data_IF_307039708102
#
_entry.id   IF_307039708102
#
_cell.length_a   1.000
_cell.length_b   1.000
_cell.length_c   1.000
_cell.angle_alpha   90.00
_cell.angle_beta   90.00
_cell.angle_gamma   90.00
#
_symmetry.space_group_name_H-M   'P 1'
#
loop_
_entity.id
_entity.type
_entity.pdbx_description
1 polymer ?
#
# COMPACT_ATOMS: atom_id res chain seq x y z
N UNK A 1 -22.13 -5.09 11.07
CA UNK A 1 -21.93 -4.72 10.34
C UNK A 1 -20.49 -4.74 9.42
N UNK A 2 -20.41 -5.15 8.84
CA UNK A 2 -18.88 -5.45 8.32
C UNK A 2 -17.98 -4.13 8.19
N UNK A 3 -16.55 -4.28 8.86
CA UNK A 3 -15.39 -3.55 8.83
C UNK A 3 -15.30 -2.26 7.21
N UNK A 4 -15.69 -3.39 6.22
CA UNK A 4 -15.14 -2.54 5.16
C UNK A 4 -16.48 -1.29 4.73
N UNK A 5 -17.68 -1.73 5.30
CA UNK A 5 -18.96 -1.05 5.24
C UNK A 5 -18.81 0.14 5.78
N UNK A 6 -18.38 0.05 7.37
CA UNK A 6 -17.98 0.91 7.96
C UNK A 6 -17.34 2.03 7.98
N UNK A 7 -15.99 1.93 7.12
CA UNK A 7 -14.97 2.40 6.55
C UNK A 7 -15.49 3.38 5.22
N UNK A 8 -16.55 2.85 4.66
CA UNK A 8 -17.10 3.22 3.37
C UNK A 8 -17.70 4.73 4.05
N UNK A 9 -18.25 4.30 5.08
CA UNK A 9 -19.86 5.26 5.31
C UNK A 9 -18.85 6.14 5.92
N UNK A 10 -17.75 6.33 6.86
CA UNK A 10 -16.90 6.82 7.43
C UNK A 10 -16.52 7.91 6.32
N UNK A 11 -16.25 7.38 5.42
CA UNK A 11 -14.84 8.03 4.26
C UNK A 11 -16.03 9.16 3.74
N UNK A 12 -17.61 8.60 3.19
CA UNK A 12 -18.53 9.29 2.57
C UNK A 12 -19.04 10.42 3.78
N UNK A 13 -18.76 10.56 4.56
CA UNK A 13 -19.25 11.31 5.94
C UNK A 13 -18.22 12.73 6.25
N UNK A 14 -17.00 12.02 6.35
CA UNK A 14 -15.71 12.26 6.43
C UNK A 14 -15.36 13.63 5.70
N UNK A 15 -15.27 12.80 4.06
CA UNK A 15 -14.82 13.35 2.86
C UNK A 15 -15.75 13.63 1.44
N UNK A 16 -16.94 14.46 1.51
CA UNK A 16 -17.79 14.44 0.65
C UNK A 16 -17.26 14.43 -0.92
N UNK A 17 -17.93 13.77 -1.86
CA UNK A 17 -16.78 13.68 -3.23
C UNK A 17 -15.41 12.70 -3.25
N UNK A 18 -14.79 12.23 -2.00
CA UNK A 18 -14.01 11.03 -2.39
C UNK A 18 -14.13 10.23 -3.06
N UNK A 19 -14.36 9.19 -4.29
CA UNK A 19 -14.09 8.15 -4.99
C UNK A 19 -13.64 7.05 -4.23
N UNK A 20 -14.23 5.77 -4.15
CA UNK A 20 -13.44 4.74 -4.03
C UNK A 20 -13.24 4.17 -5.07
N UNK A 21 -12.10 3.61 -5.58
CA UNK A 21 -11.98 2.41 -6.47
C UNK A 21 -10.93 1.24 -5.99
N UNK A 22 -12.08 -0.39 -5.90
CA UNK A 22 -11.45 -1.05 -5.38
C UNK A 22 -10.61 -1.66 -6.15
N UNK A 23 -9.11 -2.47 -6.36
CA UNK A 23 -8.30 -3.01 -6.97
C UNK A 23 -7.56 -3.67 -6.39
N UNK A 24 -7.88 -4.94 -6.65
CA UNK A 24 -7.12 -5.92 -5.36
C UNK A 24 -5.76 -6.47 -5.99
N UNK A 25 -5.38 -6.12 -7.40
CA UNK A 25 -4.33 -6.88 -8.02
C UNK A 25 -3.86 -5.52 -9.18
N UNK A 26 -4.00 -4.99 -9.88
CA UNK A 26 -3.75 -4.11 -10.63
C UNK A 26 -3.39 -2.73 -10.21
N UNK A 27 -2.41 -2.49 -9.01
CA UNK A 27 -2.62 -1.34 -8.49
C UNK A 27 -1.96 -0.41 -9.02
N UNK A 28 -0.78 -0.23 -9.69
CA UNK A 28 -0.07 0.02 -10.96
C UNK A 28 -0.66 0.50 -12.04
N UNK A 29 -1.55 0.49 -12.40
CA UNK A 29 -2.64 0.63 -13.50
C UNK A 29 -3.77 1.31 -12.92
N UNK A 30 -4.17 0.86 -11.50
CA UNK A 30 -4.72 1.80 -10.76
C UNK A 30 -4.48 3.40 -10.83
N UNK A 31 -3.05 3.17 -10.47
CA UNK A 31 -2.42 4.81 -9.85
C UNK A 31 -2.27 5.07 -11.12
N UNK A 32 -2.09 4.80 -12.21
CA UNK A 32 -1.90 5.70 -13.37
C UNK A 32 -3.54 5.94 -14.20
N UNK A 33 -4.45 5.44 -13.91
CA UNK A 33 -5.71 5.53 -14.22
C UNK A 33 -6.22 6.96 -12.95
N UNK A 34 -6.16 6.96 -12.04
CA UNK A 34 -6.63 7.64 -10.74
C UNK A 34 -5.99 8.66 -11.03
N UNK A 35 -4.84 8.88 -11.07
CA UNK A 35 -3.77 10.06 -10.80
C UNK A 35 -3.63 11.13 -11.82
N UNK A 36 -3.92 12.62 -11.18
CA UNK A 36 -4.01 13.40 -11.54
C UNK A 36 -2.94 14.79 -10.66
N UNK A 37 -2.85 15.94 -11.36
CA UNK A 37 -2.16 16.84 -10.80
C UNK A 37 -2.96 17.96 -10.18
N UNK A 38 -3.76 17.47 -9.61
CA UNK A 38 -4.94 18.63 -9.05
C UNK A 38 -5.93 17.48 -7.75
N UNK A 39 -5.44 16.39 -8.03
CA UNK A 39 -6.08 14.93 -7.00
C UNK A 39 -4.81 14.15 -6.41
N UNK A 40 -5.39 13.78 -5.12
CA UNK A 40 -4.20 13.14 -4.40
C UNK A 40 -5.36 11.55 -4.63
N UNK A 41 -4.50 10.93 -4.51
CA UNK A 41 -4.71 9.62 -4.25
C UNK A 41 -4.25 8.93 -3.12
N UNK A 42 -4.74 8.08 -2.47
CA UNK A 42 -4.78 7.64 -1.39
C UNK A 42 -5.12 5.74 -1.61
N UNK A 43 -3.80 5.18 -1.33
CA UNK A 43 -3.92 3.52 -1.11
C UNK A 43 -3.82 3.15 -0.16
N UNK A 44 -4.82 2.21 0.48
CA UNK A 44 -5.06 1.84 1.99
C UNK A 44 -5.58 0.46 1.48
N UNK A 45 -4.61 -0.64 1.32
CA UNK A 45 -3.09 -0.68 2.12
C UNK A 45 -2.19 -1.51 1.10
N UNK A 46 -1.17 -1.18 0.90
CA UNK A 46 0.06 -1.84 0.57
C UNK A 46 0.18 -3.47 0.83
N UNK A 47 0.17 -3.43 1.87
CA UNK A 47 0.27 -4.53 2.71
C UNK A 47 -1.40 -5.63 2.37
N UNK A 48 -2.19 -5.09 2.07
CA UNK A 48 -3.44 -6.36 1.51
C UNK A 48 -3.10 -6.23 0.29
N UNK A 49 -2.71 -5.36 -0.51
CA UNK A 49 -2.71 -5.52 -2.14
C UNK A 49 -1.67 -6.41 -1.85
N UNK A 50 -0.25 -6.77 -1.66
CA UNK A 50 0.86 -7.61 -1.56
C UNK A 50 0.32 -8.88 -1.19
N UNK A 51 -0.49 -9.36 -0.03
CA UNK A 51 -1.47 -10.35 -0.05
C UNK A 51 -2.10 -10.89 -0.81
N UNK A 52 -2.89 -10.11 -1.50
CA UNK A 52 -3.56 -10.55 -2.53
C UNK A 52 -2.49 -11.38 -3.44
N UNK A 53 -1.53 -10.55 -4.20
CA UNK A 53 -0.91 -10.99 -5.03
C UNK A 53 0.05 -12.52 -4.61
N UNK A 54 0.22 -12.23 -3.66
CA UNK A 54 1.40 -13.51 -2.70
C UNK A 54 0.17 -14.55 -2.46
N UNK A 55 -0.75 -14.62 -1.98
CA UNK A 55 -1.77 -15.66 -1.12
C UNK A 55 -3.00 -15.16 -1.45
N UNK A 56 -3.46 -15.03 -2.58
CA UNK A 56 -4.70 -15.25 -3.30
C UNK A 56 -5.52 -16.28 -2.87
N UNK A 57 -6.70 -15.88 -2.96
CA UNK A 57 -8.07 -16.63 -2.26
C UNK A 57 -7.99 -17.95 -3.37
N UNK A 58 -8.58 -18.80 -3.00
CA UNK A 58 -8.56 -20.49 -3.82
C UNK A 58 -8.94 -20.31 -5.23
N UNK A 59 -8.73 -20.81 -6.17
CA UNK A 59 -8.78 -20.89 -7.44
C UNK A 59 -7.78 -19.22 -8.23
N UNK A 60 -7.80 -18.98 -7.50
CA UNK A 60 -6.75 -17.55 -7.84
C UNK A 60 -5.10 -17.90 -7.89
N UNK A 61 -4.44 -17.50 -9.16
CA UNK A 61 -3.08 -18.46 -9.32
C UNK A 61 -2.03 -17.07 -8.53
N UNK A 62 -1.35 -17.17 -7.43
CA UNK A 62 -0.63 -15.99 -6.96
C UNK A 62 0.73 -15.44 -8.05
N UNK A 63 1.22 -13.99 -7.79
CA UNK A 63 1.69 -13.75 -8.80
C UNK A 63 3.22 -14.41 -8.62
N UNK A 64 3.73 -14.80 -9.77
CA UNK A 64 4.63 -15.64 -9.87
C UNK A 64 6.47 -15.08 -9.45
N UNK A 65 6.42 -13.86 -9.62
CA UNK A 65 7.46 -12.98 -9.49
C UNK A 65 6.70 -11.22 -8.36
N UNK A 66 7.02 -11.38 -7.47
CA UNK A 66 6.74 -10.06 -6.76
C UNK A 66 7.91 -9.27 -6.75
N UNK A 67 9.41 -9.32 -7.42
CA UNK A 67 10.18 -8.28 -8.00
C UNK A 67 9.79 -7.67 -8.70
N UNK A 68 8.81 -7.52 -10.04
CA UNK A 68 8.36 -7.29 -11.04
C UNK A 68 7.49 -6.50 -10.86
N UNK A 69 6.43 -7.05 -10.00
CA UNK A 69 5.48 -6.50 -9.40
C UNK A 69 5.66 -4.91 -8.81
N UNK A 70 6.70 -5.19 -8.05
CA UNK A 70 7.69 -4.11 -6.92
C UNK A 70 8.26 -2.98 -8.16
N UNK A 71 8.98 -3.81 -9.16
CA UNK A 71 9.37 -2.85 -9.74
C UNK A 71 8.09 -2.09 -11.03
N UNK A 72 7.54 -2.41 -11.36
CA UNK A 72 6.50 -2.06 -12.12
C UNK A 72 5.48 -0.73 -11.21
N UNK A 73 5.31 -1.10 -9.80
CA UNK A 73 4.61 -0.57 -9.09
C UNK A 73 5.45 0.96 -8.66
N UNK A 74 6.60 1.02 -7.91
CA UNK A 74 8.13 1.95 -8.16
C UNK A 74 8.33 2.72 -9.92
N UNK A 75 8.48 2.27 -11.00
CA UNK A 75 8.21 2.69 -11.53
C UNK A 75 7.14 3.93 -12.23
N UNK A 76 5.95 3.12 -11.83
CA UNK A 76 4.58 3.89 -11.84
C UNK A 76 4.54 4.82 -10.91
N UNK A 77 4.82 5.03 -9.66
CA UNK A 77 5.09 5.85 -8.93
C UNK A 77 5.35 7.41 -9.32
N UNK A 78 7.00 6.68 -9.57
CA UNK A 78 7.51 7.77 -10.45
C UNK A 78 7.33 9.06 -11.23
N UNK A 79 6.60 8.21 -12.08
CA UNK A 79 5.53 8.88 -13.66
C UNK A 79 4.58 9.37 -13.16
N UNK A 80 4.35 9.69 -11.66
CA UNK A 80 2.56 10.09 -11.53
C UNK A 80 2.63 11.90 -11.39
N UNK A 81 1.70 11.95 -12.16
CA UNK A 81 1.37 13.58 -12.40
C UNK A 81 1.14 14.54 -11.27
N UNK A 82 0.36 13.55 -9.74
CA UNK A 82 0.02 14.23 -8.71
C UNK A 82 0.27 13.39 -7.82
N UNK A 83 -0.18 14.13 -6.47
CA UNK A 83 0.11 13.34 -5.14
C UNK A 83 -0.13 11.98 -4.77
N UNK A 84 0.91 10.74 -4.05
CA UNK A 84 0.02 9.87 -3.40
C UNK A 84 0.28 9.72 -2.29
N UNK A 85 -0.56 9.23 -1.28
CA UNK A 85 -0.30 8.82 -0.21
C UNK A 85 -0.27 7.16 -0.16
N UNK A 86 0.70 6.51 0.61
CA UNK A 86 0.85 5.15 0.24
C UNK A 86 0.44 4.73 2.19
N UNK A 87 -0.42 3.75 2.38
CA UNK A 87 -0.35 3.25 3.29
C UNK A 87 -0.03 1.47 3.45
N UNK A 88 0.93 1.53 4.20
CA UNK A 88 1.07 -0.36 4.72
C UNK A 88 1.22 -0.02 5.92
N UNK A 89 1.62 -1.57 6.47
CA UNK A 89 2.08 -2.18 7.86
C UNK A 89 3.61 -2.42 7.76
N UNK A 90 3.86 -2.07 9.39
CA UNK A 90 5.68 -2.43 9.21
C UNK A 90 5.12 -3.74 10.15
N UNK A 91 5.66 -5.11 9.72
CA UNK A 91 5.28 -6.56 10.34
C UNK A 91 6.81 -7.26 10.83
N UNK A 92 7.74 -6.37 10.19
CA UNK A 92 9.21 -6.96 10.66
C UNK A 92 9.64 -6.52 11.98
N UNK A 93 9.07 -5.94 12.36
CA UNK A 93 9.72 -5.73 14.12
C UNK A 93 9.38 -6.60 15.20
N UNK A 94 8.26 -7.86 14.37
CA UNK A 94 7.70 -8.96 15.28
C UNK A 94 8.75 -10.00 15.16
N UNK A 95 8.50 -11.13 15.83
CA UNK A 95 9.12 -12.37 15.96
C UNK A 95 9.13 -13.18 14.28
N UNK A 96 10.31 -13.47 14.46
CA UNK A 96 10.91 -14.29 12.90
C UNK A 96 9.36 -15.58 13.00
N UNK A 97 8.34 -15.22 11.68
CA UNK A 97 7.58 -16.52 11.93
C UNK A 97 8.11 -18.05 11.69
N UNK A 98 7.31 -18.99 11.98
CA UNK A 98 7.63 -19.94 12.19
C UNK A 98 7.56 -20.80 10.43
N UNK A 99 6.51 -20.56 10.00
CA UNK A 99 6.04 -20.85 8.27
C UNK A 99 6.63 -20.28 7.42
N UNK A 100 7.40 -20.99 6.32
CA UNK A 100 7.81 -20.59 5.59
C UNK A 100 7.26 -19.52 4.50
N UNK A 101 5.93 -19.66 4.49
CA UNK A 101 4.95 -18.59 3.49
C UNK A 101 5.28 -17.53 4.24
N UNK A 102 4.74 -17.16 5.39
CA UNK A 102 4.95 -16.02 6.42
C UNK A 102 6.34 -15.63 6.08
N UNK A 103 7.11 -16.42 6.17
CA UNK A 103 8.64 -15.28 6.12
C UNK A 103 8.68 -14.90 4.76
N UNK A 104 8.32 -15.42 3.64
CA UNK A 104 8.54 -14.92 2.48
C UNK A 104 7.56 -14.22 2.24
N UNK A 105 6.51 -13.90 2.89
CA UNK A 105 5.89 -12.59 2.95
C UNK A 105 6.10 -11.12 3.74
N UNK A 106 6.44 -11.73 4.84
CA UNK A 106 7.94 -10.69 5.88
C UNK A 106 8.73 -10.16 4.72
N UNK A 107 9.75 -10.62 4.30
CA UNK A 107 11.01 -10.39 3.46
C UNK A 107 10.71 -9.70 2.17
N UNK A 108 9.07 -9.67 1.63
CA UNK A 108 8.52 -9.15 0.52
C UNK A 108 7.74 -8.34 0.64
N UNK A 109 7.37 -7.82 1.81
CA UNK A 109 6.53 -6.60 2.56
C UNK A 109 7.98 -5.35 2.97
N UNK A 110 8.99 -6.14 3.51
CA UNK A 110 10.21 -5.50 3.58
C UNK A 110 10.39 -5.03 2.44
N UNK A 111 10.94 -5.89 2.00
CA UNK A 111 11.41 -5.14 0.67
C UNK A 111 10.39 -4.15 -0.34
N UNK A 112 9.44 -4.44 -0.41
CA UNK A 112 8.41 -3.58 -0.74
C UNK A 112 8.50 -2.17 -0.04
N UNK A 113 8.10 -2.02 1.42
CA UNK A 113 8.26 -1.12 2.13
C UNK A 113 9.46 -0.27 2.14
N UNK A 114 10.91 -0.51 1.94
CA UNK A 114 12.18 -0.16 1.47
C UNK A 114 12.12 0.84 0.39
N UNK A 115 11.35 -0.20 -1.11
CA UNK A 115 11.33 0.18 -2.49
C UNK A 115 10.68 1.72 -2.03
N UNK A 116 9.42 1.76 -1.62
CA UNK A 116 9.17 2.54 -1.57
C UNK A 116 9.40 3.78 -0.73
N UNK A 117 9.90 3.69 0.38
CA UNK A 117 10.66 4.51 0.98
C UNK A 117 11.50 4.89 0.74
N UNK A 118 12.31 4.30 -0.13
CA UNK A 118 13.47 5.34 -1.03
C UNK A 118 12.72 6.58 -1.70
N UNK A 119 12.09 6.13 -2.22
CA UNK A 119 10.96 7.01 -3.65
C UNK A 119 10.08 7.92 -3.05
N UNK A 120 9.82 8.14 -1.80
CA UNK A 120 8.84 8.64 -0.93
C UNK A 120 9.45 9.83 -0.51
N UNK A 121 8.91 11.15 -1.02
CA UNK A 121 9.47 12.48 0.12
C UNK A 121 9.48 12.58 1.16
N UNK A 122 8.28 11.14 2.31
CA UNK A 122 7.89 11.86 3.69
C UNK A 122 7.91 10.50 3.63
N UNK A 123 8.33 9.55 4.94
CA UNK A 123 8.13 8.73 5.66
C UNK A 123 7.31 8.53 7.39
N UNK A 124 6.53 8.09 7.55
CA UNK A 124 5.90 8.41 8.63
C UNK A 124 5.29 7.16 9.52
N UNK A 125 5.92 6.72 10.54
CA UNK A 125 5.35 5.37 11.05
C UNK A 125 4.17 6.03 12.22
N UNK A 126 3.41 5.43 12.23
CA UNK A 126 2.51 5.41 13.58
C UNK A 126 2.24 4.92 14.19
N UNK A 127 2.51 5.01 15.55
CA UNK A 127 2.82 4.61 16.93
C UNK A 127 2.02 4.95 17.96
N UNK A 128 0.61 4.07 18.34
CA UNK A 128 -0.39 4.46 19.33
C UNK A 128 -1.09 5.92 19.25
N UNK A 129 -1.23 5.56 17.45
CA UNK A 129 -1.66 7.32 17.08
C UNK A 129 -0.59 8.60 16.85
N UNK A 130 0.35 8.37 17.57
CA UNK A 130 1.48 9.77 17.15
C UNK A 130 2.13 9.23 15.94
N UNK A 131 2.33 10.44 15.20
CA UNK A 131 3.42 10.10 14.06
C UNK A 131 5.01 10.12 14.91
N UNK A 132 5.64 8.81 13.90
CA UNK A 132 7.30 9.34 14.47
C UNK A 132 7.91 9.67 12.50
N UNK A 133 8.32 10.60 12.38
CA UNK A 133 8.86 11.09 11.58
C UNK A 133 10.05 10.08 11.03
N UNK A 134 10.57 9.50 9.99
CA UNK A 134 11.41 8.97 9.37
C UNK A 134 12.58 8.94 8.42
N UNK A 135 11.62 10.28 7.64
CA UNK A 135 12.19 10.33 6.50
C UNK A 135 11.48 11.86 6.51
N UNK A 136 11.94 12.63 5.61
CA UNK A 136 11.57 14.09 5.13
C UNK A 136 11.19 15.08 6.32
N UNK A 137 11.12 16.30 6.40
CA UNK A 137 10.84 17.51 7.51
C UNK A 137 9.21 17.41 7.40
N UNK A 138 8.85 17.64 9.28
CA UNK A 138 7.43 17.98 9.12
C UNK A 138 7.60 19.17 8.70
N UNK A 139 6.18 19.58 8.04
CA UNK A 139 6.23 20.50 7.21
C UNK A 139 5.10 21.16 8.71
#
# INVERSE_FOLDING_TARGET
MCIRDRHQRDRAERLPGVRTLEEPYELAAALRRASAADALVVVDCLTLWLTQALLPPPGVKPVADAAAIRADLCATLQGLPGPVVLVGNEIGLGVIPMGAHVRHFVDELGLLNQAVAALAERVTLMVAGCPLQIKGVCA
#
